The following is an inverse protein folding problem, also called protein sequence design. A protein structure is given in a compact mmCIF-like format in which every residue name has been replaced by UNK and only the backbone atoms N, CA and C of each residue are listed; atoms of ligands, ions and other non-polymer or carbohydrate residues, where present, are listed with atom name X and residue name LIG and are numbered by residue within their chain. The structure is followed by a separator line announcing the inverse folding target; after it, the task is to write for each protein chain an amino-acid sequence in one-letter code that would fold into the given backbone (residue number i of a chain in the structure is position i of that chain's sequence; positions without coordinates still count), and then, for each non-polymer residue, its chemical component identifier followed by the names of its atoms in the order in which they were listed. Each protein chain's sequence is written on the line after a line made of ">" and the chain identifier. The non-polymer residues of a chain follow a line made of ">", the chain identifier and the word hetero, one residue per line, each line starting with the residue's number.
data_IF_854253460805
#
_entry.id   IF_854253460805
#
_cell.length_a   1.000
_cell.length_b   1.000
_cell.length_c   1.000
_cell.angle_alpha   90.00
_cell.angle_beta   90.00
_cell.angle_gamma   90.00
#
_symmetry.space_group_name_H-M   'P 1'
#
loop_
_entity.id
_entity.type
_entity.pdbx_description
1 polymer ?
#
# COMPACT_ATOMS: atom_id res chain seq x y z
N UNK A 1 24.16 -14.78 -12.73
CA UNK A 1 24.54 -14.12 -12.36
C UNK A 1 24.87 -12.15 -13.57
N UNK A 2 24.76 -12.99 -14.87
CA UNK A 2 24.99 -12.44 -15.66
C UNK A 2 23.80 -11.92 -16.55
N UNK A 3 23.45 -12.81 -16.77
CA UNK A 3 21.80 -12.63 -16.99
C UNK A 3 20.52 -11.66 -16.28
N UNK A 4 20.49 -11.10 -14.98
CA UNK A 4 20.25 -10.39 -14.16
C UNK A 4 20.75 -8.67 -14.12
N UNK A 5 22.24 -8.93 -14.54
CA UNK A 5 23.10 -7.87 -14.91
C UNK A 5 22.21 -7.11 -16.12
N UNK A 6 22.24 -8.10 -17.30
CA UNK A 6 21.55 -7.86 -18.68
C UNK A 6 20.23 -6.78 -18.22
N UNK A 7 19.52 -7.74 -17.51
CA UNK A 7 18.15 -7.21 -17.08
C UNK A 7 18.17 -6.13 -16.97
N UNK A 8 19.08 -5.48 -15.39
CA UNK A 8 18.90 -4.44 -14.95
C UNK A 8 19.35 -3.10 -15.58
N UNK A 9 20.28 -3.73 -17.12
CA UNK A 9 20.91 -2.57 -17.67
C UNK A 9 20.18 -1.57 -18.83
N UNK A 10 18.43 -3.25 -18.96
CA UNK A 10 17.77 -2.43 -20.20
C UNK A 10 16.68 -1.95 -19.47
N UNK A 11 16.29 -1.77 -18.50
CA UNK A 11 15.70 -0.77 -17.34
C UNK A 11 16.25 0.71 -17.54
N UNK A 12 15.01 2.14 -17.66
CA UNK A 12 15.02 3.25 -17.99
C UNK A 12 15.70 3.61 -16.74
N UNK A 13 16.77 4.97 -17.12
CA UNK A 13 17.91 5.33 -15.61
C UNK A 13 17.53 6.48 -15.25
N UNK A 14 16.88 7.57 -16.18
CA UNK A 14 16.28 8.49 -15.96
C UNK A 14 14.59 9.16 -16.41
N UNK A 15 14.51 10.23 -15.74
CA UNK A 15 12.31 10.18 -16.00
C UNK A 15 12.30 10.40 -17.46
N UNK A 16 12.95 10.64 -18.89
CA UNK A 16 12.48 11.03 -19.87
C UNK A 16 12.53 9.83 -20.37
N UNK A 17 13.88 9.02 -19.95
CA UNK A 17 13.40 6.93 -20.57
C UNK A 17 12.29 6.49 -19.91
N UNK A 18 11.75 6.80 -18.39
CA UNK A 18 10.92 6.15 -17.79
C UNK A 18 9.52 6.63 -18.47
N UNK A 19 9.43 7.75 -18.97
CA UNK A 19 7.76 8.12 -19.96
C UNK A 19 7.89 7.63 -21.08
N UNK A 20 8.96 7.76 -21.99
CA UNK A 20 9.04 7.01 -23.33
C UNK A 20 8.66 5.63 -23.47
N UNK A 21 9.18 4.86 -22.36
CA UNK A 21 9.37 3.03 -22.32
C UNK A 21 7.63 3.13 -21.70
N UNK A 22 6.97 3.75 -20.83
CA UNK A 22 5.44 3.94 -20.05
C UNK A 22 4.57 4.10 -21.82
N UNK A 23 4.68 4.99 -22.47
CA UNK A 23 4.38 5.32 -23.44
C UNK A 23 4.57 4.56 -25.00
N UNK A 24 6.05 3.22 -24.92
CA UNK A 24 5.69 2.43 -25.55
C UNK A 24 4.97 1.21 -25.32
N UNK A 25 4.77 1.06 -23.67
CA UNK A 25 4.17 -0.25 -23.57
C UNK A 25 2.27 0.46 -23.54
N UNK A 26 2.16 1.50 -22.96
CA UNK A 26 0.76 1.72 -23.78
C UNK A 26 0.16 1.80 -24.76
N UNK A 27 0.96 1.85 -25.90
CA UNK A 27 0.29 2.09 -27.19
C UNK A 27 0.94 0.44 -27.88
N UNK A 28 1.71 -0.22 -27.25
CA UNK A 28 1.65 -1.34 -27.47
C UNK A 28 0.77 -2.55 -26.96
N UNK A 29 -0.23 -1.74 -25.63
CA UNK A 29 -1.06 -2.61 -25.27
C UNK A 29 -2.42 -2.29 -26.01
N UNK A 30 -2.65 -0.89 -26.50
CA UNK A 30 -3.77 -0.08 -27.31
C UNK A 30 -3.76 -0.71 -28.63
N UNK A 31 -2.31 -1.07 -29.55
CA UNK A 31 -2.54 -1.85 -30.85
C UNK A 31 -2.46 -3.31 -30.41
N UNK A 32 -2.54 -3.91 -29.42
CA UNK A 32 -2.41 -5.18 -29.07
C UNK A 32 -1.16 -6.36 -29.39
N UNK A 33 -0.34 -5.06 -29.92
CA UNK A 33 1.01 -5.92 -29.60
C UNK A 33 2.22 -6.21 -28.54
N UNK A 34 1.70 -6.23 -27.62
CA UNK A 34 1.42 -6.13 -26.25
C UNK A 34 0.35 -7.26 -25.43
N UNK A 35 0.61 -8.31 -24.98
CA UNK A 35 -0.68 -9.48 -24.29
C UNK A 35 -0.74 -8.40 -23.22
N UNK A 36 -1.72 -8.34 -22.52
CA UNK A 36 -2.08 -7.45 -20.93
C UNK A 36 -1.57 -8.23 -19.79
N UNK A 37 -2.06 -9.62 -20.10
CA UNK A 37 -2.22 -10.45 -18.59
C UNK A 37 -0.67 -11.31 -19.05
N UNK A 38 0.31 -10.94 -19.99
CA UNK A 38 1.90 -11.25 -19.84
C UNK A 38 2.61 -10.23 -19.38
N UNK A 39 2.06 -8.75 -20.22
CA UNK A 39 2.74 -7.80 -18.70
C UNK A 39 2.39 -7.71 -17.75
N UNK A 40 1.05 -7.72 -17.22
CA UNK A 40 0.30 -8.07 -15.45
C UNK A 40 1.54 -9.22 -14.79
N UNK A 41 1.43 -10.04 -15.77
CA UNK A 41 2.18 -11.65 -15.09
C UNK A 41 3.86 -10.69 -14.66
N UNK A 42 4.53 -10.38 -15.82
CA UNK A 42 5.55 -9.31 -15.56
C UNK A 42 6.10 -8.52 -14.27
N UNK A 43 5.01 -7.78 -14.48
CA UNK A 43 4.80 -6.46 -13.61
C UNK A 43 5.02 -7.09 -11.83
N UNK A 44 3.76 -8.32 -11.52
CA UNK A 44 3.73 -8.83 -10.80
C UNK A 44 5.08 -9.84 -9.84
N UNK A 45 5.69 -10.22 -11.12
CA UNK A 45 6.80 -10.72 -10.92
C UNK A 45 8.01 -10.25 -10.32
N UNK A 46 8.40 -9.44 -10.77
CA UNK A 46 9.40 -8.10 -10.43
C UNK A 46 9.17 -7.52 -9.33
N UNK A 47 7.98 -7.22 -8.96
CA UNK A 47 7.06 -6.87 -7.29
C UNK A 47 7.40 -7.82 -6.67
N UNK A 48 7.36 -8.78 -6.78
CA UNK A 48 8.01 -10.26 -5.73
C UNK A 48 9.30 -10.70 -5.49
N UNK A 49 10.13 -10.36 -6.89
CA UNK A 49 11.38 -10.09 -6.66
C UNK A 49 12.30 -8.98 -5.56
N UNK A 50 11.73 -7.66 -6.17
CA UNK A 50 12.29 -6.61 -5.30
C UNK A 50 11.87 -6.40 -4.25
N UNK A 51 10.57 -7.35 -3.68
CA UNK A 51 10.12 -7.64 -2.17
C UNK A 51 10.76 -8.69 -1.32
N UNK A 52 11.55 -9.39 -2.42
CA UNK A 52 12.36 -10.40 -1.23
C UNK A 52 13.56 -9.81 -1.13
N UNK A 53 14.20 -8.92 -2.09
CA UNK A 53 15.67 -8.74 -1.89
C UNK A 53 15.64 -7.12 -1.52
N UNK A 54 14.83 -6.68 -1.33
CA UNK A 54 14.36 -5.16 -0.45
C UNK A 54 15.48 -4.76 0.53
N UNK A 55 15.13 -5.95 1.59
CA UNK A 55 15.89 -5.51 2.83
C UNK A 55 17.96 -5.14 2.83
N UNK A 56 18.09 -6.14 1.90
CA UNK A 56 19.77 -6.75 1.33
C UNK A 56 19.80 -5.21 -0.07
N UNK A 57 19.00 -4.91 -0.67
CA UNK A 57 19.23 -3.91 -1.81
C UNK A 57 19.60 -2.37 -0.64
N UNK A 58 18.72 -2.37 0.26
CA UNK A 58 18.53 -1.53 0.93
C UNK A 58 19.72 -0.90 1.90
N UNK A 59 20.11 -2.02 2.66
CA UNK A 59 21.59 -2.14 3.30
C UNK A 59 22.85 -1.80 2.49
N UNK A 60 22.96 -2.66 1.24
CA UNK A 60 24.16 -2.29 0.52
C UNK A 60 23.98 -0.71 -0.08
N UNK A 61 22.83 -0.18 -0.55
CA UNK A 61 22.76 1.37 -0.87
C UNK A 61 23.23 2.09 -0.07
N UNK A 62 22.79 2.11 1.26
CA UNK A 62 23.23 2.99 2.92
C UNK A 62 24.61 2.67 2.61
N UNK A 63 25.43 1.46 2.57
CA UNK A 63 26.82 1.66 3.02
C UNK A 63 27.49 1.97 1.62
N UNK A 64 26.69 2.07 0.51
CA UNK A 64 27.83 2.81 -1.05
C UNK A 64 27.58 4.14 -0.68
N UNK A 65 25.89 4.88 -0.01
CA UNK A 65 25.78 6.30 -0.29
C UNK A 65 26.77 7.06 0.74
N UNK A 66 26.79 6.56 2.09
CA UNK A 66 27.41 6.36 3.04
C UNK A 66 28.85 7.34 2.77
N UNK A 67 29.54 6.62 1.68
CA UNK A 67 30.92 7.03 1.59
C UNK A 67 30.88 8.63 0.40
N UNK A 68 29.60 8.80 0.45
CA UNK A 68 29.06 10.06 -0.09
C UNK A 68 28.47 11.14 1.09
N UNK A 69 28.86 11.30 2.28
CA UNK A 69 28.58 11.83 3.41
C UNK A 69 26.70 12.11 3.16
N UNK A 70 26.18 10.73 3.39
CA UNK A 70 24.75 10.69 3.23
C UNK A 70 23.90 10.96 1.87
N UNK A 71 24.53 11.49 0.91
CA UNK A 71 24.12 12.29 -0.39
C UNK A 71 24.81 12.14 -1.47
N UNK A 72 24.32 11.55 -2.23
CA UNK A 72 25.35 11.05 -3.37
C UNK A 72 24.11 11.09 -4.83
N UNK A 73 24.95 12.07 -5.96
CA UNK A 73 24.72 11.66 -7.13
C UNK A 73 24.98 10.97 -7.94
N UNK A 74 24.52 9.46 -8.46
CA UNK A 74 24.87 8.81 -8.97
C UNK A 74 23.59 8.63 -10.25
N UNK A 75 24.60 8.35 -11.65
CA UNK A 75 23.30 8.82 -12.92
C UNK A 75 22.47 9.32 -12.85
N UNK A 76 22.63 11.01 -12.54
CA UNK A 76 21.80 11.97 -12.63
C UNK A 76 20.73 11.42 -11.75
N UNK A 77 20.75 10.72 -10.82
CA UNK A 77 20.04 10.37 -9.72
C UNK A 77 20.30 10.83 -8.27
N UNK A 78 19.81 11.50 -7.51
CA UNK A 78 19.96 11.94 -6.51
C UNK A 78 19.56 10.84 -5.31
N UNK A 79 20.67 10.63 -4.61
CA UNK A 79 20.28 9.27 -3.34
C UNK A 79 20.40 10.30 -1.71
N UNK A 80 19.71 10.11 -1.45
CA UNK A 80 19.96 10.79 0.58
C UNK A 80 19.62 9.42 1.46
N UNK A 81 20.19 9.86 2.21
CA UNK A 81 19.94 8.55 3.57
C UNK A 81 19.22 9.62 4.30
N UNK A 82 17.60 9.05 4.48
CA UNK A 82 17.03 9.59 5.25
C UNK A 82 16.51 8.83 6.35
N UNK A 83 16.18 9.51 8.03
CA UNK A 83 15.87 8.78 9.11
C UNK A 83 14.08 8.55 8.85
N UNK A 84 13.80 7.42 8.03
CA UNK A 84 12.12 7.11 8.13
C UNK A 84 11.54 7.11 9.33
N UNK A 85 10.65 7.72 9.53
CA UNK A 85 9.66 7.62 10.59
C UNK A 85 10.18 7.52 11.70
N UNK A 86 10.41 8.36 12.91
CA UNK A 86 10.09 7.81 14.03
C UNK A 86 9.38 7.24 14.59
N UNK A 87 9.09 6.02 15.57
CA UNK A 87 8.36 5.37 16.25
C UNK A 87 8.26 5.24 17.56
N UNK A 88 7.18 5.51 18.46
CA UNK A 88 7.03 5.42 19.74
C UNK A 88 6.69 4.69 20.34
N UNK A 89 7.42 3.73 20.86
CA UNK A 89 6.56 2.40 21.66
C UNK A 89 6.27 2.94 22.86
N UNK A 90 4.80 3.00 23.36
CA UNK A 90 4.35 3.26 24.35
C UNK A 90 4.30 2.18 25.16
N UNK A 91 4.27 0.82 25.24
CA UNK A 91 4.21 -0.03 26.09
C UNK A 91 5.14 -0.27 27.36
N UNK A 92 6.36 0.74 27.41
CA UNK A 92 7.00 0.47 28.48
C UNK A 92 6.82 2.15 29.95
N UNK A 93 5.67 2.86 29.06
CA UNK A 93 5.75 4.47 29.89
C UNK A 93 5.08 4.12 31.24
N UNK A 94 4.65 2.72 31.39
CA UNK A 94 3.66 2.51 32.29
C UNK A 94 2.45 3.69 32.86
N UNK A 95 1.83 4.02 31.61
CA UNK A 95 1.05 5.38 31.84
C UNK A 95 -0.65 4.69 32.12
N UNK A 96 -0.92 4.90 33.24
CA UNK A 96 -2.45 3.99 33.22
C UNK A 96 -3.19 4.43 32.41
N UNK A 97 -3.41 6.31 32.10
CA UNK A 97 -4.52 7.30 31.50
C UNK A 97 -4.25 6.44 30.30
N UNK A 98 -3.01 6.30 29.87
CA UNK A 98 -2.96 6.10 28.38
C UNK A 98 -3.50 4.93 28.08
N UNK A 99 -3.26 3.93 28.93
CA UNK A 99 -3.79 2.21 28.68
C UNK A 99 -5.35 2.30 28.69
N UNK A 100 -6.10 3.35 30.21
CA UNK A 100 -7.44 3.25 30.25
C UNK A 100 -7.83 3.95 28.26
N UNK A 101 -7.03 4.85 27.75
CA UNK A 101 -7.93 5.25 26.97
C UNK A 101 -7.33 4.11 25.65
N UNK A 102 -6.77 3.34 25.65
CA UNK A 102 -6.16 2.53 24.60
C UNK A 102 -7.73 0.96 24.81
N UNK A 103 -7.78 0.92 26.06
CA UNK A 103 -9.44 0.03 26.46
C UNK A 103 -10.45 0.53 26.23
N UNK A 104 -10.42 2.40 26.27
CA UNK A 104 -11.59 2.70 25.64
C UNK A 104 -12.01 3.00 24.24
N UNK A 105 -11.21 2.74 23.74
CA UNK A 105 -10.76 2.84 21.95
C UNK A 105 -11.01 1.47 21.51
N UNK A 106 -10.68 0.34 22.01
CA UNK A 106 -10.92 -0.85 21.08
C UNK A 106 -12.40 -1.08 21.93
N UNK A 107 -13.30 -0.52 22.61
CA UNK A 107 -14.22 -0.91 23.66
C UNK A 107 -15.56 -0.41 22.38
N UNK A 108 -15.13 0.57 22.13
CA UNK A 108 -15.64 1.94 20.88
C UNK A 108 -15.55 1.04 19.42
N UNK A 109 -14.61 0.86 19.29
CA UNK A 109 -14.32 0.05 17.83
C UNK A 109 -15.04 -1.02 17.72
N UNK A 110 -15.06 -1.81 18.95
CA UNK A 110 -15.89 -3.01 18.65
C UNK A 110 -17.28 -2.46 18.98
N UNK A 111 -17.97 -1.77 19.38
CA UNK A 111 -19.22 -0.91 19.22
C UNK A 111 -19.69 -0.51 18.10
N UNK A 112 -19.08 0.02 17.65
CA UNK A 112 -19.15 0.44 16.33
C UNK A 112 -19.10 -0.64 14.81
N UNK A 113 -18.19 -1.80 15.42
CA UNK A 113 -17.71 -3.12 14.08
C UNK A 113 -19.11 -3.87 14.13
N UNK A 114 -19.50 -3.94 15.51
CA UNK A 114 -21.08 -4.42 15.95
C UNK A 114 -22.36 -3.91 15.05
N UNK A 115 -22.15 -2.38 15.35
CA UNK A 115 -23.17 -1.52 14.54
C UNK A 115 -23.22 -1.66 12.95
N UNK A 116 -22.06 -1.73 12.60
CA UNK A 116 -21.67 -1.47 11.15
C UNK A 116 -22.20 -2.98 10.65
N UNK A 117 -21.90 -4.01 11.55
CA UNK A 117 -22.56 -5.22 10.67
C UNK A 117 -23.85 -5.55 11.27
N UNK A 118 -24.55 -4.97 11.75
CA UNK A 118 -26.34 -4.84 12.14
C UNK A 118 -26.78 -4.07 10.98
N UNK A 119 -25.94 -3.28 10.17
CA UNK A 119 -26.56 -2.00 9.15
C UNK A 119 -26.44 -2.58 8.14
N UNK A 120 -25.14 -3.51 7.80
CA UNK A 120 -25.28 -4.25 6.30
C UNK A 120 -26.10 -5.93 6.33
N UNK A 121 -26.51 -5.97 7.52
CA UNK A 121 -27.78 -6.78 7.72
C UNK A 121 -29.14 -6.65 7.37
N UNK A 122 -29.22 -4.92 7.03
CA UNK A 122 -30.60 -4.62 6.48
C UNK A 122 -30.96 -5.05 5.00
N UNK A 123 -32.45 -5.45 5.23
CA UNK A 123 -32.50 -5.92 3.86
C UNK A 123 -33.93 -4.93 3.72
N UNK A 124 -34.57 -4.63 4.56
CA UNK A 124 -35.23 -3.05 3.74
C UNK A 124 -34.54 -2.04 5.40
N UNK A 125 -35.41 -0.89 5.43
CA UNK A 125 -35.20 0.09 6.15
C UNK A 125 -35.77 -0.22 7.32
N UNK A 126 -35.20 0.22 9.05
CA UNK A 126 -35.88 -0.48 10.22
C UNK A 126 -36.12 0.91 11.00
N UNK A 127 -37.10 1.32 11.21
CA UNK A 127 -37.42 2.75 12.39
C UNK A 127 -36.74 2.18 13.93
N UNK A 128 -35.98 3.07 14.67
CA UNK A 128 -35.25 2.76 15.84
C UNK A 128 -36.26 3.62 16.53
N UNK A 129 -36.59 3.66 18.06
CA UNK A 129 -36.22 4.77 18.75
C UNK A 129 -35.37 4.73 19.91
N UNK A 130 -34.94 5.67 20.01
CA UNK A 130 -34.36 6.36 20.41
C UNK A 130 -34.65 6.21 22.47
N UNK A 131 -34.28 5.40 23.61
CA UNK A 131 -35.00 5.09 24.35
C UNK A 131 -34.48 6.35 25.54
N UNK A 132 -33.18 7.36 25.46
CA UNK A 132 -33.03 8.22 26.22
C UNK A 132 -34.03 9.64 25.64
N UNK A 133 -34.71 9.64 24.38
CA UNK A 133 -35.14 10.87 23.64
C UNK A 133 -35.78 10.72 23.42
N UNK A 134 -36.89 9.75 23.08
CA UNK A 134 -38.04 9.20 22.48
C UNK A 134 -37.98 9.20 21.07
N UNK A 135 -36.44 9.80 20.30
CA UNK A 135 -36.87 10.05 19.03
C UNK A 135 -36.77 9.25 17.85
N UNK A 136 -38.03 9.20 16.90
CA UNK A 136 -37.62 7.94 15.65
C UNK A 136 -37.00 8.21 14.57
N UNK A 137 -35.78 7.31 14.59
CA UNK A 137 -35.17 7.41 13.10
C UNK A 137 -35.33 6.14 12.46
N UNK A 138 -35.25 6.68 11.14
CA UNK A 138 -35.27 5.27 10.32
C UNK A 138 -33.43 5.05 9.85
N UNK A 139 -33.23 3.92 9.96
CA UNK A 139 -31.96 2.95 9.32
C UNK A 139 -31.83 2.59 8.11
N UNK A 140 -30.86 2.64 7.36
CA UNK A 140 -30.74 2.34 5.71
C UNK A 140 -29.51 0.95 6.05
N UNK A 141 -29.22 0.40 5.05
CA UNK A 141 -28.15 -0.37 4.57
C UNK A 141 -27.49 0.55 3.89
N UNK A 142 -26.06 0.00 4.26
CA UNK A 142 -24.94 0.74 3.86
C UNK A 142 -25.22 0.45 2.38
N UNK A 143 -24.63 2.17 1.36
CA UNK A 143 -24.35 1.30 -0.16
C UNK A 143 -23.10 0.61 -0.19
N UNK A 144 -23.10 -0.56 -1.30
CA UNK A 144 -22.67 -1.58 -1.60
C UNK A 144 -21.52 -0.69 -3.28
N UNK A 145 -20.39 -0.67 -3.00
CA UNK A 145 -19.56 -0.57 -4.05
C UNK A 145 -18.78 -1.25 -4.14
N UNK A 146 -18.15 -1.93 -5.30
CA UNK A 146 -17.09 -2.84 -5.45
C UNK A 146 -16.64 -2.40 -6.67
N UNK A 147 -15.09 -2.57 -6.97
CA UNK A 147 -14.21 -2.83 -8.16
C UNK A 147 -14.01 -3.73 -8.55
N UNK A 148 -13.84 -4.04 -10.41
CA UNK A 148 -13.48 -5.11 -10.59
C UNK A 148 -12.27 -5.38 -10.42
N UNK A 149 -10.69 -6.03 -10.37
CA UNK A 149 -9.55 -6.13 -10.22
C UNK A 149 -9.39 -7.57 -10.68
N UNK A 150 -8.19 -7.89 -11.02
CA UNK A 150 -7.15 -9.01 -11.25
C UNK A 150 -6.59 -9.40 -10.35
N UNK A 151 -6.95 -10.73 -9.71
CA UNK A 151 -5.38 -11.42 -9.20
C UNK A 151 -4.72 -11.85 -9.59
N UNK A 152 -3.41 -11.86 -9.60
CA UNK A 152 -2.51 -12.64 -10.55
C UNK A 152 -1.82 -13.76 -9.11
N UNK A 153 -1.68 -15.19 -9.17
CA UNK A 153 -0.71 -15.98 -8.21
C UNK A 153 0.02 -16.74 -9.17
N UNK A 154 1.20 -17.01 -8.65
CA UNK A 154 2.13 -18.01 -9.14
C UNK A 154 2.34 -19.19 -8.07
N UNK A 155 2.08 -20.28 -8.84
CA UNK A 155 2.42 -21.21 -8.65
C UNK A 155 3.74 -22.21 -8.33
#
# INVERSE_FOLDING_TARGET
>A
METAMQTVRLMPENKQQIENFASQLEQGLESGAIVASELLRFQKALEKVFDKIKPTLIDCAINEIEKYEKNAIIKNTEFSIVEAGVKYDYSKCNDTVLNNLALDLDYIKGKMKSRETMLKSLKEPMQIIDEATGEVSTLYAPKKSSSTTIKVSFK
#
